data_IF_820465550069
#
_entry.id   IF_820465550069
#
_cell.length_a   1.000
_cell.length_b   1.000
_cell.length_c   1.000
_cell.angle_alpha   90.00
_cell.angle_beta   90.00
_cell.angle_gamma   90.00
#
_symmetry.space_group_name_H-M   'P 1'
#
loop_
_entity.id
_entity.type
_entity.pdbx_description
1 polymer ?
#
# COMPACT_ATOMS: atom_id res chain seq x y z
N UNK A 1 -4.28 -18.76 -7.73
CA UNK A 1 -5.17 -17.83 -7.24
C UNK A 1 -3.66 -17.03 -7.24
N UNK A 2 -5.18 -15.96 -7.55
CA UNK A 2 -4.02 -14.66 -7.71
C UNK A 2 -4.34 -13.78 -6.20
N UNK A 3 -3.34 -12.93 -6.01
CA UNK A 3 -3.01 -11.35 -4.54
C UNK A 3 -3.35 -10.58 -4.48
N UNK A 4 -4.39 -10.28 -3.80
CA UNK A 4 -4.29 -8.79 -3.83
C UNK A 4 -4.48 -7.84 -2.61
N UNK A 5 -3.45 -6.48 -3.11
CA UNK A 5 -3.29 -5.73 -2.14
C UNK A 5 -3.94 -4.93 -2.41
N UNK A 6 -4.89 -4.90 -0.91
CA UNK A 6 -6.07 -3.46 -1.06
C UNK A 6 -5.49 -2.33 0.03
N UNK A 7 -4.85 -0.99 -0.04
CA UNK A 7 -4.69 -0.07 0.52
C UNK A 7 -5.43 1.23 1.69
N UNK A 8 -5.47 1.56 2.34
CA UNK A 8 -5.87 2.53 3.42
C UNK A 8 -4.85 3.57 3.71
N UNK A 9 -5.25 4.99 2.83
CA UNK A 9 -4.48 5.90 3.29
C UNK A 9 -4.17 6.10 4.83
N UNK A 10 -2.95 6.31 5.57
CA UNK A 10 -2.81 6.84 6.87
C UNK A 10 -3.06 7.84 7.01
N UNK A 11 -1.38 8.65 6.17
CA UNK A 11 -0.99 9.49 6.30
C UNK A 11 -0.54 10.00 5.01
N UNK A 12 -0.75 11.75 4.87
CA UNK A 12 -0.04 12.22 3.45
C UNK A 12 0.78 13.27 4.03
N UNK A 13 1.94 13.24 3.56
CA UNK A 13 2.98 14.52 4.31
C UNK A 13 3.89 14.44 3.09
N UNK A 14 3.63 16.29 2.17
CA UNK A 14 4.19 16.04 0.45
C UNK A 14 4.69 14.77 -0.43
N UNK A 15 5.64 14.72 -0.41
CA UNK A 15 5.80 13.58 -1.26
C UNK A 15 6.13 11.75 -0.47
N UNK A 16 5.70 12.23 0.60
CA UNK A 16 5.75 10.42 1.40
C UNK A 16 4.00 10.04 1.83
N UNK A 17 3.91 9.22 1.58
CA UNK A 17 2.05 8.60 1.70
C UNK A 17 2.22 7.29 2.64
N UNK A 18 2.18 7.16 3.77
CA UNK A 18 1.66 6.04 4.36
C UNK A 18 0.43 5.07 4.12
N UNK A 19 0.38 4.38 4.03
CA UNK A 19 -0.87 3.47 3.69
C UNK A 19 -1.17 2.26 4.87
N UNK A 20 -1.79 1.74 5.23
CA UNK A 20 -1.90 0.38 6.05
C UNK A 20 -2.71 -0.23 5.03
N UNK A 21 -2.20 -1.92 4.70
CA UNK A 21 -2.47 -2.45 3.78
C UNK A 21 -2.86 -3.89 4.13
N UNK A 22 -3.97 -4.62 3.21
CA UNK A 22 -3.88 -5.81 3.64
C UNK A 22 -3.40 -6.86 2.29
N UNK A 23 -2.89 -7.88 2.43
CA UNK A 23 -2.66 -8.57 1.41
C UNK A 23 -3.76 -9.89 1.44
N UNK A 24 -4.69 -10.06 -0.13
CA UNK A 24 -5.55 -11.01 0.28
C UNK A 24 -5.22 -11.92 -0.99
N UNK A 25 -5.83 -13.34 -0.87
CA UNK A 25 -5.91 -14.28 -1.52
C UNK A 25 -7.13 -14.80 -1.86
N UNK A 26 -7.87 -14.04 -2.70
CA UNK A 26 -9.32 -14.11 -2.74
C UNK A 26 -10.05 -13.36 -1.96
N UNK A 27 -10.62 -14.08 -0.86
CA UNK A 27 -11.75 -13.52 0.05
C UNK A 27 -10.49 -13.59 1.56
N UNK A 28 -9.84 -14.31 1.21
CA UNK A 28 -8.98 -14.75 2.28
C UNK A 28 -7.62 -13.67 3.13
N UNK A 29 -7.77 -13.39 4.14
CA UNK A 29 -6.87 -12.67 4.98
C UNK A 29 -5.25 -13.25 4.68
N UNK A 30 -4.54 -12.97 4.01
CA UNK A 30 -2.90 -13.67 4.28
C UNK A 30 -1.91 -13.13 5.23
N UNK A 31 -2.48 -11.25 4.98
CA UNK A 31 -1.15 -10.52 5.65
C UNK A 31 -1.86 -9.44 6.02
N UNK A 32 -1.22 -8.47 6.60
CA UNK A 32 -1.25 -6.74 7.01
C UNK A 32 -0.10 -6.43 7.36
N UNK A 33 -0.14 -4.90 6.69
CA UNK A 33 1.07 -4.17 6.63
C UNK A 33 0.97 -2.89 6.71
N UNK A 34 1.96 -2.06 6.97
CA UNK A 34 2.27 -0.71 6.90
C UNK A 34 3.47 -0.19 5.83
N UNK A 35 3.13 0.79 4.65
CA UNK A 35 3.98 0.77 3.99
C UNK A 35 4.23 2.65 3.68
N UNK A 36 5.45 2.83 3.28
CA UNK A 36 5.89 4.61 3.25
C UNK A 36 6.04 4.24 1.73
N UNK A 37 5.12 4.72 1.17
CA UNK A 37 5.64 5.34 -0.11
C UNK A 37 5.78 6.82 -1.16
N UNK A 38 7.11 6.63 -1.21
CA UNK A 38 7.98 8.06 -1.78
C UNK A 38 7.49 8.31 -3.19
N UNK A 39 6.74 9.53 -3.38
CA UNK A 39 6.66 9.66 -4.74
C UNK A 39 8.25 10.18 -5.44
N UNK A 40 8.73 9.99 -6.76
CA UNK A 40 9.59 9.81 -7.17
C UNK A 40 9.50 10.82 -8.05
N UNK A 41 10.54 11.76 -8.64
CA UNK A 41 10.46 12.99 -9.61
C UNK A 41 10.34 12.23 -10.94
N UNK A 42 9.13 12.82 -11.47
CA UNK A 42 9.26 12.40 -13.33
C UNK A 42 10.85 12.17 -13.82
N UNK A 43 10.92 10.66 -13.77
CA UNK A 43 12.00 10.37 -14.88
C UNK A 43 12.16 11.38 -16.58
N UNK A 44 13.24 11.27 -16.99
CA UNK A 44 13.40 12.28 -17.80
C UNK A 44 13.20 11.64 -18.66
#
# INVERSE_FOLDING_TARGET
MELEIRGKVAEIKGRKVTVNLQLLAGETLCATGRVLMIQLPPTA
#
